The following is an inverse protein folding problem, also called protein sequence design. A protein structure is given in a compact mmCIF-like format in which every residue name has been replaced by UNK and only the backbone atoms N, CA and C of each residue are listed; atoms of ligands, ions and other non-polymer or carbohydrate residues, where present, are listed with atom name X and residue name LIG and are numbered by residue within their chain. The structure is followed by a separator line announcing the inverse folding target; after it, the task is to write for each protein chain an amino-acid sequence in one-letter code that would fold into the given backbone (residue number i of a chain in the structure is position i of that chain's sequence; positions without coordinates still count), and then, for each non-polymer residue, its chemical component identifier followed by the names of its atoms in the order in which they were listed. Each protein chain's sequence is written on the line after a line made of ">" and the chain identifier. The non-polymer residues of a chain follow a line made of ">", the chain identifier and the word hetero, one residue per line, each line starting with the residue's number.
data_IF_872783055573
#
_entry.id   IF_872783055573
#
_cell.length_a   1.000
_cell.length_b   1.000
_cell.length_c   1.000
_cell.angle_alpha   90.00
_cell.angle_beta   90.00
_cell.angle_gamma   90.00
#
_symmetry.space_group_name_H-M   'P 1'
#
loop_
_entity.id
_entity.type
_entity.pdbx_description
1 polymer ?
#
# COMPACT_ATOMS: atom_id res chain seq x y z
N UNK A 1 -25.90 -10.06 -7.64
CA UNK A 1 -25.15 -8.64 -7.41
C UNK A 1 -25.05 -8.39 -9.03
N UNK A 2 -25.52 -7.15 -9.63
CA UNK A 2 -25.42 -6.69 -10.73
C UNK A 2 -24.22 -6.41 -11.52
N UNK A 3 -23.85 -6.35 -12.77
CA UNK A 3 -23.05 -6.38 -13.51
C UNK A 3 -22.19 -4.93 -12.99
N UNK A 4 -22.68 -4.11 -12.78
CA UNK A 4 -22.41 -2.48 -12.70
C UNK A 4 -21.98 -2.56 -11.09
N UNK A 5 -22.53 -3.24 -10.08
CA UNK A 5 -21.77 -3.07 -9.06
C UNK A 5 -20.75 -3.94 -8.77
N UNK A 6 -20.27 -4.94 -9.93
CA UNK A 6 -18.84 -5.59 -9.61
C UNK A 6 -18.18 -4.34 -10.55
N UNK A 7 -18.23 -3.96 -11.39
CA UNK A 7 -17.04 -3.02 -12.01
C UNK A 7 -16.84 -1.92 -10.96
N UNK A 8 -17.63 -1.41 -10.12
CA UNK A 8 -17.25 -0.51 -9.22
C UNK A 8 -16.84 -0.56 -8.17
N UNK A 9 -17.28 -2.08 -7.60
CA UNK A 9 -15.74 -2.51 -6.70
C UNK A 9 -14.93 -2.82 -6.86
N UNK A 10 -14.90 -3.56 -8.30
CA UNK A 10 -13.14 -3.49 -9.11
C UNK A 10 -12.54 -2.41 -8.63
N UNK A 11 -13.31 -1.68 -9.61
CA UNK A 11 -12.46 -0.12 -9.52
C UNK A 11 -12.11 0.34 -8.21
N UNK A 12 -12.77 0.48 -7.26
CA UNK A 12 -12.58 0.70 -6.31
C UNK A 12 -11.31 0.09 -5.46
N UNK A 13 -11.63 -1.11 -5.33
CA UNK A 13 -10.33 -2.17 -4.69
C UNK A 13 -8.77 -1.46 -5.58
N UNK A 14 -9.28 -1.69 -7.21
CA UNK A 14 -7.70 -0.79 -7.41
C UNK A 14 -7.00 0.37 -7.02
N UNK A 15 -8.31 1.37 -6.93
CA UNK A 15 -7.54 2.72 -6.82
C UNK A 15 -6.94 2.47 -5.50
N UNK A 16 -7.91 1.72 -4.17
CA UNK A 16 -7.20 2.16 -2.80
C UNK A 16 -5.91 1.02 -2.57
N UNK A 17 -5.92 -0.10 -3.59
CA UNK A 17 -4.40 -0.55 -3.73
C UNK A 17 -3.78 -0.26 -4.13
N UNK A 18 -3.76 0.68 -5.07
CA UNK A 18 -3.08 1.52 -5.71
C UNK A 18 -2.18 3.05 -4.53
N UNK A 19 -3.47 3.26 -4.06
CA UNK A 19 -3.12 4.44 -3.04
C UNK A 19 -2.34 4.01 -2.03
N UNK A 20 -2.95 2.94 -1.43
CA UNK A 20 -2.13 1.84 -0.52
C UNK A 20 -0.60 1.67 -0.91
N UNK A 21 -0.58 1.24 -1.92
CA UNK A 21 1.00 0.76 -2.43
C UNK A 21 2.14 1.95 -2.23
N UNK A 22 1.62 3.43 -3.25
CA UNK A 22 2.24 4.56 -2.43
C UNK A 22 2.14 4.85 -1.15
N UNK A 23 1.42 4.88 -0.20
CA UNK A 23 1.64 5.09 1.30
C UNK A 23 2.73 3.82 1.79
N UNK A 24 2.73 2.75 1.00
CA UNK A 24 3.65 1.93 1.51
C UNK A 24 5.22 1.86 1.08
N UNK A 25 5.04 2.80 -0.04
CA UNK A 25 6.80 2.74 -0.90
C UNK A 25 7.06 4.32 -0.11
N UNK A 26 6.11 5.42 -0.03
CA UNK A 26 6.76 6.39 0.06
C UNK A 26 6.75 7.02 1.66
N UNK A 27 5.81 6.73 2.63
CA UNK A 27 6.37 6.73 3.98
C UNK A 27 6.60 7.00 4.63
N UNK A 28 7.52 5.18 4.49
CA UNK A 28 8.97 4.96 5.25
C UNK A 28 10.31 5.77 4.89
N UNK A 29 10.74 6.82 3.76
CA UNK A 29 11.31 7.26 3.33
C UNK A 29 11.03 8.83 3.28
N UNK A 30 9.92 8.96 3.64
CA UNK A 30 9.21 10.35 3.90
C UNK A 30 9.97 11.29 5.14
N UNK A 31 10.00 12.19 4.80
CA UNK A 31 10.02 13.66 6.31
C UNK A 31 9.28 13.13 7.40
N UNK A 32 8.01 13.13 6.94
CA UNK A 32 6.52 12.69 7.65
C UNK A 32 7.14 11.24 8.00
N UNK A 33 7.77 9.88 8.14
CA UNK A 33 8.05 9.15 9.03
C UNK A 33 9.17 9.39 9.89
N UNK A 34 10.51 10.40 9.82
CA UNK A 34 11.05 10.57 10.55
C UNK A 34 10.65 11.93 11.91
N UNK A 35 9.22 12.65 11.65
CA UNK A 35 9.13 13.53 11.95
C UNK A 35 8.01 13.54 13.03
N UNK A 36 7.23 12.58 12.26
CA UNK A 36 5.84 12.09 13.55
C UNK A 36 5.93 10.21 13.98
N UNK A 37 6.40 9.98 13.09
CA UNK A 37 6.16 8.11 12.99
C UNK A 37 7.25 7.27 14.17
N UNK A 38 8.68 7.48 13.73
CA UNK A 38 9.28 7.53 15.01
C UNK A 38 9.44 8.04 16.19
N UNK A 39 9.08 9.35 16.09
CA UNK A 39 9.11 10.18 18.10
C UNK A 39 7.61 9.42 18.57
N UNK A 40 6.88 8.87 17.62
CA UNK A 40 5.53 8.41 18.44
C UNK A 40 5.23 7.29 18.83
N UNK A 41 6.62 6.20 18.51
CA UNK A 41 6.09 4.90 18.96
C UNK A 41 6.94 4.70 20.50
N UNK A 42 7.38 3.63 21.01
CA UNK A 42 8.02 3.57 22.27
C UNK A 42 9.64 3.40 21.11
N UNK A 43 10.81 3.43 22.41
CA UNK A 43 11.82 3.19 21.91
C UNK A 43 12.13 2.06 21.56
N UNK A 44 11.74 1.05 21.73
CA UNK A 44 12.09 -0.28 21.54
C UNK A 44 11.55 -0.81 19.79
N UNK A 45 10.35 -0.26 19.29
CA UNK A 45 9.62 0.04 18.06
C UNK A 45 10.24 0.96 17.61
N UNK A 46 10.79 2.16 17.62
CA UNK A 46 11.76 3.15 17.02
C UNK A 46 12.89 2.98 16.51
N UNK A 47 13.39 2.04 17.00
CA UNK A 47 14.91 1.14 16.71
C UNK A 47 14.34 0.03 15.69
N UNK A 48 13.68 -0.51 15.78
CA UNK A 48 12.79 -1.37 14.84
C UNK A 48 12.63 -0.94 13.21
N UNK A 49 11.42 0.16 13.36
CA UNK A 49 11.46 1.13 12.35
C UNK A 49 12.26 1.98 11.76
N UNK A 50 13.57 2.20 12.26
CA UNK A 50 14.64 2.89 12.27
C UNK A 50 15.40 1.90 10.76
N UNK A 51 15.67 0.95 11.16
CA UNK A 51 15.95 -0.53 10.13
C UNK A 51 15.79 -0.16 8.78
N UNK A 52 16.87 -0.15 7.76
CA UNK A 52 16.45 0.40 6.45
C UNK A 52 15.85 -1.02 6.00
N UNK A 53 16.31 -2.36 6.36
CA UNK A 53 15.63 -3.51 6.03
C UNK A 53 14.18 -3.43 6.20
N UNK A 54 13.46 -2.73 7.54
CA UNK A 54 12.23 -2.62 7.71
C UNK A 54 11.33 -2.00 6.98
N UNK A 55 11.84 -0.90 6.02
CA UNK A 55 11.59 -0.07 5.48
C UNK A 55 11.32 -0.46 3.68
N UNK A 56 12.30 -0.95 3.47
CA UNK A 56 12.82 -1.62 2.41
C UNK A 56 11.58 -2.67 2.27
N UNK A 57 11.50 -3.43 3.73
CA UNK A 57 10.42 -4.34 3.60
C UNK A 57 9.03 -4.12 3.59
N UNK A 58 8.35 -2.76 3.73
CA UNK A 58 7.38 -2.26 3.79
C UNK A 58 7.29 -1.29 2.38
N UNK A 59 8.05 -1.17 1.75
CA UNK A 59 8.33 -1.17 0.49
C UNK A 59 7.84 -2.37 -0.86
N UNK A 60 8.50 -3.26 -0.16
CA UNK A 60 8.37 -4.43 -1.20
C UNK A 60 6.82 -4.64 -0.69
N UNK A 61 6.22 -4.71 -0.24
CA UNK A 61 4.83 -4.74 0.30
C UNK A 61 4.02 -3.63 -0.30
N UNK A 62 4.32 -2.62 -0.51
CA UNK A 62 3.51 -1.72 -1.56
C UNK A 62 3.96 -1.69 -2.72
N UNK A 63 4.66 -2.85 -3.25
CA UNK A 63 5.17 -3.27 -4.42
C UNK A 63 3.41 -4.35 -4.79
N UNK A 64 4.00 -5.72 -4.01
CA UNK A 64 2.92 -6.29 -3.67
C UNK A 64 1.30 -5.58 -3.92
N UNK A 65 0.94 -4.75 -3.58
CA UNK A 65 -0.39 -3.52 -3.70
C UNK A 65 -0.45 -3.51 -5.23
N UNK A 66 0.34 -2.98 -6.05
CA UNK A 66 0.68 -2.56 -7.07
C UNK A 66 -0.07 -4.36 -8.16
N UNK A 67 0.83 -5.13 -7.87
CA UNK A 67 0.81 -6.34 -8.23
C UNK A 67 -0.85 -7.11 -8.36
N UNK A 68 -1.04 -6.69 -6.83
CA UNK A 68 -2.65 -7.08 -7.03
C UNK A 68 -3.88 -6.32 -7.34
N UNK A 69 -3.42 -4.83 -7.45
CA UNK A 69 -4.18 -3.76 -7.82
C UNK A 69 -4.24 -4.73 -9.56
N UNK A 70 -3.37 -4.55 -10.38
CA UNK A 70 -3.37 -5.09 -11.37
C UNK A 70 -3.68 -6.56 -12.09
N UNK A 71 -3.59 -7.49 -10.90
CA UNK A 71 -4.69 -8.31 -11.34
C UNK A 71 -5.96 -8.42 -11.06
N UNK A 72 -6.64 -7.83 -9.87
CA UNK A 72 -7.81 -6.98 -10.28
C UNK A 72 -8.55 -5.93 -11.05
N UNK A 73 -8.04 -5.44 -11.92
CA UNK A 73 -8.19 -4.77 -13.00
C UNK A 73 -8.26 -5.52 -14.20
N UNK A 74 -7.49 -6.05 -14.22
CA UNK A 74 -7.44 -6.87 -15.62
C UNK A 74 -8.57 -8.45 -15.46
N UNK A 75 -8.74 -8.52 -14.14
CA UNK A 75 -10.29 -9.64 -13.82
C UNK A 75 -11.34 -8.54 -14.14
N UNK A 76 -11.25 -7.83 -13.92
CA UNK A 76 -12.74 -7.01 -14.07
C UNK A 76 -12.77 -6.24 -15.17
N UNK A 77 -11.79 -6.55 -16.07
CA UNK A 77 -11.53 -6.03 -17.38
C UNK A 77 -12.12 -7.13 -18.62
N UNK A 78 -11.42 -8.66 -18.60
CA UNK A 78 -11.96 -9.63 -18.96
C UNK A 78 -13.17 -10.57 -18.49
N UNK A 79 -13.83 -9.74 -17.64
CA UNK A 79 -15.17 -10.02 -17.51
C UNK A 79 -16.60 -9.34 -18.35
N UNK A 80 -15.91 -7.42 -18.60
CA UNK A 80 -16.58 -6.94 -19.64
C UNK A 80 -16.66 -7.78 -21.24
#
# INVERSE_FOLDING_TARGET
>A
MGRAMRTVVGLGATIYLTAAGWFFILVPWSHFWANHVLPGVPLWLARLLAQPALRGALGGFGVLHFAVAFVWLDSALRKQ
#
